data_IF_880566888404
#
_entry.id   IF_880566888404
#
_cell.length_a   1.000
_cell.length_b   1.000
_cell.length_c   1.000
_cell.angle_alpha   90.00
_cell.angle_beta   90.00
_cell.angle_gamma   90.00
#
_symmetry.space_group_name_H-M   'P 1'
#
loop_
_entity.id
_entity.type
_entity.pdbx_description
1 polymer ?
#
# COMPACT_ATOMS: atom_id res chain seq x y z
N UNK A 1 -26.70 -2.58 -11.34
CA UNK A 1 -27.64 -1.83 -10.57
C UNK A 1 -28.88 -2.12 -9.44
N UNK A 2 -29.71 -2.86 -9.98
CA UNK A 2 -30.41 -3.97 -8.79
C UNK A 2 -29.80 -4.00 -7.75
N UNK A 3 -28.81 -4.69 -7.39
CA UNK A 3 -28.10 -4.62 -6.06
C UNK A 3 -27.64 -3.54 -5.06
N UNK A 4 -27.73 -2.47 -6.04
CA UNK A 4 -27.19 -1.32 -5.54
C UNK A 4 -28.27 -0.80 -5.03
N UNK A 5 -29.27 -0.94 -5.72
CA UNK A 5 -30.43 -0.27 -5.29
C UNK A 5 -31.44 -0.96 -4.36
N UNK A 6 -31.18 -1.95 -3.81
CA UNK A 6 -31.15 -2.72 -2.79
C UNK A 6 -30.56 -2.46 -1.73
N UNK A 7 -29.53 -2.43 -1.74
CA UNK A 7 -28.55 -1.80 -0.73
C UNK A 7 -29.05 -0.13 -0.40
N UNK A 8 -29.40 0.59 -1.22
CA UNK A 8 -30.17 1.74 -0.96
C UNK A 8 -31.23 1.72 -0.17
N UNK A 9 -32.04 0.55 -0.62
CA UNK A 9 -33.72 1.10 0.36
C UNK A 9 -32.78 0.46 1.78
N UNK A 10 -32.03 -0.16 1.89
CA UNK A 10 -31.21 -0.42 3.49
C UNK A 10 -30.37 0.86 4.24
N UNK A 11 -30.08 1.90 3.74
CA UNK A 11 -29.59 2.91 4.05
C UNK A 11 -30.38 3.74 5.34
N UNK A 12 -28.99 3.60 6.66
CA UNK A 12 -30.18 4.84 7.42
C UNK A 12 -28.82 5.15 8.14
N UNK A 13 -28.70 6.36 8.71
CA UNK A 13 -27.95 7.27 9.10
C UNK A 13 -27.09 6.25 10.12
N UNK A 14 -27.65 5.57 11.14
CA UNK A 14 -26.37 4.67 11.56
C UNK A 14 -25.49 4.00 10.95
N UNK A 15 -25.97 3.15 10.12
CA UNK A 15 -25.36 2.16 8.74
C UNK A 15 -24.66 3.33 8.12
N UNK A 16 -24.59 4.18 7.67
CA UNK A 16 -24.53 5.17 6.46
C UNK A 16 -22.70 4.99 7.72
N UNK A 17 -22.66 5.76 8.80
CA UNK A 17 -21.92 6.29 9.38
C UNK A 17 -20.80 5.53 9.66
N UNK A 18 -21.50 3.98 10.09
CA UNK A 18 -20.38 2.87 10.56
C UNK A 18 -19.98 2.24 8.87
N UNK A 19 -20.41 2.37 7.70
CA UNK A 19 -19.61 2.00 6.36
C UNK A 19 -18.81 3.07 6.02
N UNK A 20 -19.46 3.83 6.35
CA UNK A 20 -18.33 5.73 6.29
C UNK A 20 -16.88 4.90 6.69
N UNK A 21 -17.45 4.63 8.23
CA UNK A 21 -16.07 4.52 9.17
C UNK A 21 -15.10 2.96 8.69
N UNK A 22 -15.64 2.51 8.26
CA UNK A 22 -14.87 1.09 7.82
C UNK A 22 -14.59 0.81 6.52
N UNK A 23 -14.99 1.53 5.70
CA UNK A 23 -13.98 2.13 4.35
C UNK A 23 -12.87 2.81 4.47
N UNK A 24 -13.00 3.87 5.38
CA UNK A 24 -10.91 4.32 5.52
C UNK A 24 -10.63 3.00 5.86
N UNK A 25 -10.53 1.87 6.71
CA UNK A 25 -9.76 0.91 6.59
C UNK A 25 -9.14 0.24 5.24
N UNK A 26 -9.62 0.46 4.08
CA UNK A 26 -9.73 0.29 2.48
C UNK A 26 -8.02 1.35 2.10
N UNK A 27 -8.27 2.51 2.86
CA UNK A 27 -7.08 3.81 2.09
C UNK A 27 -5.85 2.87 2.12
N UNK A 28 -5.12 3.93 1.28
CA UNK A 28 -3.42 3.69 1.14
C UNK A 28 -3.07 4.02 2.42
N UNK A 29 -3.33 5.21 3.39
CA UNK A 29 -2.72 4.79 4.05
C UNK A 29 -2.56 3.79 5.33
N UNK A 30 -3.85 3.29 5.77
CA UNK A 30 -3.99 2.06 6.19
C UNK A 30 -2.87 0.98 5.40
N UNK A 31 -3.08 0.80 4.29
CA UNK A 31 -1.78 -0.50 3.84
C UNK A 31 -0.23 0.54 4.15
N UNK A 32 -0.29 1.55 3.94
CA UNK A 32 1.66 1.83 3.94
C UNK A 32 2.26 1.90 5.80
N UNK A 33 0.86 2.01 6.53
CA UNK A 33 1.21 1.60 7.88
C UNK A 33 1.27 0.03 8.46
N UNK A 34 0.36 -0.60 8.00
CA UNK A 34 0.18 -1.97 8.23
C UNK A 34 1.61 -2.61 7.56
N UNK A 35 1.81 -2.55 6.33
CA UNK A 35 3.51 -2.77 5.34
C UNK A 35 4.13 -2.30 6.48
N UNK A 36 4.37 -0.99 6.70
CA UNK A 36 5.31 -0.74 7.50
C UNK A 36 5.44 -1.18 8.92
N UNK A 37 4.43 -1.67 9.67
CA UNK A 37 4.72 -2.44 10.79
C UNK A 37 4.99 -3.60 10.67
N UNK A 38 4.98 -4.41 9.84
CA UNK A 38 4.98 -5.37 9.50
C UNK A 38 6.55 -5.43 9.55
N UNK A 39 7.04 -4.54 8.47
CA UNK A 39 8.64 -4.89 8.21
C UNK A 39 9.28 -4.03 9.15
N UNK A 40 8.85 -3.44 9.82
CA UNK A 40 10.12 -2.90 10.92
C UNK A 40 9.80 -3.64 12.22
N UNK A 41 8.63 -3.98 12.58
CA UNK A 41 8.79 -4.84 13.69
C UNK A 41 8.03 -6.32 13.81
N UNK A 42 7.81 -6.76 12.73
CA UNK A 42 7.27 -8.48 12.88
C UNK A 42 8.62 -9.24 12.13
N UNK A 43 8.55 -8.82 10.55
CA UNK A 43 9.38 -9.54 9.40
C UNK A 43 9.50 -8.29 8.80
N UNK A 44 10.81 -8.48 8.22
CA UNK A 44 10.98 -7.82 6.64
C UNK A 44 11.10 -8.01 5.35
N UNK A 45 10.96 -9.40 5.62
CA UNK A 45 10.66 -10.28 4.01
C UNK A 45 8.90 -10.47 3.79
N UNK A 46 8.35 -10.53 5.12
CA UNK A 46 6.85 -10.23 5.01
C UNK A 46 6.29 -8.63 4.99
N UNK A 47 7.32 -7.88 5.25
CA UNK A 47 6.92 -6.10 4.98
C UNK A 47 7.08 -6.03 3.15
N UNK A 48 8.03 -6.55 2.70
CA UNK A 48 8.37 -6.71 1.33
C UNK A 48 7.30 -7.45 1.07
N UNK A 49 6.83 -8.70 1.16
CA UNK A 49 5.83 -9.11 0.56
C UNK A 49 4.41 -8.51 0.76
N UNK A 50 4.05 -7.77 1.56
CA UNK A 50 3.36 -6.63 1.54
C UNK A 50 3.31 -6.20 0.43
N UNK A 51 4.21 -5.16 0.44
CA UNK A 51 4.54 -4.01 -0.24
C UNK A 51 4.86 -4.70 -1.45
N UNK A 52 5.17 -5.79 -2.26
CA UNK A 52 4.79 -6.41 -3.49
C UNK A 52 3.46 -6.32 -3.97
N UNK A 53 2.51 -7.08 -3.15
CA UNK A 53 1.26 -7.28 -3.13
C UNK A 53 0.38 -5.64 -3.45
N UNK A 54 1.01 -4.56 -2.76
CA UNK A 54 0.12 -3.20 -2.84
C UNK A 54 0.47 -2.97 -4.04
N UNK A 55 1.77 -2.44 -4.37
CA UNK A 55 2.05 -2.40 -5.66
C UNK A 55 1.69 -3.06 -6.81
N UNK A 56 2.22 -4.02 -7.18
CA UNK A 56 1.59 -4.67 -8.11
C UNK A 56 -0.03 -4.52 -8.08
N UNK A 57 -0.59 -4.82 -7.05
CA UNK A 57 -2.19 -4.40 -7.04
C UNK A 57 -2.40 -2.86 -7.64
N UNK A 58 -1.97 -1.94 -6.75
CA UNK A 58 -2.25 -0.75 -7.42
C UNK A 58 -2.02 -0.68 -9.00
N UNK A 59 -0.45 -1.15 -9.58
CA UNK A 59 -0.81 -1.00 -10.93
C UNK A 59 -1.91 -1.57 -12.07
N UNK A 60 -2.04 -2.49 -11.39
CA UNK A 60 -2.73 -3.06 -11.69
C UNK A 60 -4.30 -2.84 -11.99
N UNK A 61 -4.73 -1.92 -10.89
CA UNK A 61 -6.20 -1.04 -10.50
C UNK A 61 -5.67 0.08 -11.81
N UNK A 62 -4.68 0.44 -11.65
CA UNK A 62 -4.60 2.53 -12.34
C UNK A 62 -4.85 1.73 -13.37
N UNK A 63 -3.98 0.84 -13.71
CA UNK A 63 -3.64 0.26 -15.85
C UNK A 63 -5.71 -0.35 -15.93
N UNK A 64 -5.88 -1.22 -15.34
CA UNK A 64 -7.29 -1.52 -15.41
C UNK A 64 -8.41 0.13 -15.70
N UNK A 65 -8.00 0.86 -15.12
CA UNK A 65 -9.01 2.07 -14.76
C UNK A 65 -8.52 3.30 -16.09
N UNK A 66 -7.73 3.12 -16.78
CA UNK A 66 -7.38 3.95 -17.61
C UNK A 66 -7.68 3.18 -18.91
N UNK A 67 -7.80 1.69 -19.34
CA UNK A 67 -8.00 1.00 -19.79
C UNK A 67 -9.61 1.21 -20.08
N UNK A 68 -10.33 0.89 -19.16
CA UNK A 68 -11.92 0.34 -19.28
C UNK A 68 -12.72 1.91 -19.04
N UNK A 69 -11.96 2.77 -18.57
CA UNK A 69 -12.61 4.14 -18.09
C UNK A 69 -14.04 4.08 -17.69
N UNK A 70 -14.67 2.95 -16.67
CA UNK A 70 -16.04 3.07 -16.26
C UNK A 70 -16.38 3.85 -15.16
N UNK A 71 -17.43 4.87 -15.73
CA UNK A 71 -18.16 5.77 -14.86
C UNK A 71 -18.60 5.33 -13.69
N UNK A 72 -18.44 5.79 -12.82
CA UNK A 72 -19.22 6.11 -11.17
C UNK A 72 -20.71 5.43 -11.73
N UNK A 73 -21.33 4.97 -10.44
CA UNK A 73 -22.52 4.51 -10.36
C UNK A 73 -23.87 5.54 -10.54
N UNK A 74 -23.54 6.47 -9.71
CA UNK A 74 -24.18 7.57 -9.77
C UNK A 74 -24.07 8.47 -11.28
N UNK A 75 -23.11 8.20 -12.16
CA UNK A 75 -22.64 9.17 -13.45
C UNK A 75 -23.82 8.11 -14.42
N UNK A 76 -23.79 6.43 -14.27
CA UNK A 76 -24.60 5.90 -15.26
C UNK A 76 -26.02 6.23 -15.27
N UNK A 77 -26.66 6.74 -13.72
CA UNK A 77 -27.57 6.38 -13.22
C UNK A 77 -28.06 7.43 -12.37
N UNK A 78 -28.71 8.57 -13.17
CA UNK A 78 -28.81 9.92 -12.12
C UNK A 78 -30.03 10.12 -11.28
N UNK A 79 -30.65 8.91 -11.12
CA UNK A 79 -31.95 8.30 -10.08
C UNK A 79 -31.33 7.29 -9.08
N UNK A 80 -30.15 7.32 -9.08
CA UNK A 80 -28.95 6.49 -7.81
C UNK A 80 -28.73 7.64 -6.89
N UNK A 81 -28.78 7.32 -6.25
CA UNK A 81 -28.15 8.28 -4.95
C UNK A 81 -26.93 7.28 -4.13
N UNK A 82 -25.86 7.95 -3.59
CA UNK A 82 -25.29 7.38 -2.91
C UNK A 82 -24.94 8.07 -1.18
N UNK A 83 -23.88 7.66 -0.42
CA UNK A 83 -23.30 7.97 0.82
C UNK A 83 -23.16 9.34 0.66
N UNK A 84 -22.96 10.80 0.81
CA UNK A 84 -22.23 11.98 0.09
C UNK A 84 -21.17 11.75 1.16
N UNK A 85 -20.69 11.06 2.26
CA UNK A 85 -19.81 11.15 2.49
C UNK A 85 -18.33 10.40 1.99
N UNK A 86 -18.58 9.55 1.44
CA UNK A 86 -18.07 8.76 0.53
C UNK A 86 -17.75 9.54 -0.84
N UNK A 87 -18.25 10.16 -1.27
CA UNK A 87 -18.10 10.95 -2.33
C UNK A 87 -16.53 11.66 -2.55
N UNK A 88 -15.94 12.03 -1.84
CA UNK A 88 -15.31 12.91 -1.81
C UNK A 88 -14.00 12.06 -1.70
N UNK A 89 -13.79 10.80 -1.23
CA UNK A 89 -13.01 9.78 -1.64
C UNK A 89 -12.84 8.56 -3.00
N UNK A 90 -14.30 8.85 -4.01
CA UNK A 90 -14.67 8.36 -5.19
C UNK A 90 -14.09 8.91 -6.18
N UNK A 91 -12.80 9.35 -6.19
CA UNK A 91 -11.75 9.88 -7.20
C UNK A 91 -11.66 9.24 -8.24
N UNK A 92 -12.27 9.43 -9.89
CA UNK A 92 -11.89 9.10 -10.87
C UNK A 92 -12.53 7.98 -11.27
N UNK A 93 -12.00 6.99 -12.19
CA UNK A 93 -13.21 5.59 -12.87
C UNK A 93 -13.54 4.64 -11.85
N UNK A 94 -14.68 3.74 -11.90
CA UNK A 94 -15.37 3.15 -10.95
C UNK A 94 -14.54 2.20 -10.86
N UNK A 95 -14.11 1.25 -12.07
CA UNK A 95 -14.03 -0.24 -12.38
C UNK A 95 -11.73 -0.50 -12.18
N UNK A 96 -11.42 -0.78 -11.96
CA UNK A 96 -11.96 -1.86 -10.48
C UNK A 96 -11.82 -1.13 -9.21
N UNK A 97 -12.42 -1.75 -8.29
CA UNK A 97 -12.65 -0.83 -7.12
C UNK A 97 -11.40 -0.71 -6.28
N UNK A 98 -10.54 0.08 -5.90
CA UNK A 98 -9.17 0.42 -5.48
C UNK A 98 -9.19 0.08 -3.90
N UNK A 99 -10.13 0.32 -3.15
CA UNK A 99 -10.40 0.10 -1.78
C UNK A 99 -10.70 -1.13 -1.33
N UNK A 100 -10.99 -1.96 -2.09
CA UNK A 100 -11.59 -3.13 -2.26
C UNK A 100 -9.83 -4.06 -2.14
N UNK A 101 -9.57 -3.52 -3.46
CA UNK A 101 -7.83 -4.16 -3.66
C UNK A 101 -6.84 -4.06 -2.82
N UNK A 102 -6.93 -2.58 -2.09
CA UNK A 102 -5.88 -2.36 -0.93
C UNK A 102 -6.13 -2.86 0.08
N UNK A 103 -7.94 -3.28 0.57
CA UNK A 103 -8.40 -4.01 2.06
C UNK A 103 -7.56 -5.09 1.61
N UNK A 104 -8.02 -6.05 0.69
CA UNK A 104 -7.79 -7.69 0.71
C UNK A 104 -6.10 -7.64 0.28
N UNK A 105 -5.43 -7.02 -0.06
CA UNK A 105 -3.83 -6.89 -0.63
C UNK A 105 -3.24 -7.26 0.97
N UNK A 106 -3.91 -6.56 1.70
CA UNK A 106 -3.27 -5.66 3.03
C UNK A 106 -3.93 -6.74 4.03
N UNK A 107 -5.01 -6.64 4.09
CA UNK A 107 -5.73 -7.97 5.37
C UNK A 107 -5.31 -9.27 5.04
N UNK A 108 -5.48 -9.67 3.40
CA UNK A 108 -5.46 -10.92 3.33
C UNK A 108 -4.05 -11.33 2.89
N UNK A 109 -3.11 -10.57 2.75
CA UNK A 109 -1.93 -10.90 3.00
C UNK A 109 -1.17 -11.03 4.21
N UNK A 110 -1.89 -10.42 4.83
CA UNK A 110 -1.59 -10.31 6.79
C UNK A 110 -2.12 -11.25 7.00
N UNK A 111 -3.50 -12.37 6.59
CA UNK A 111 -4.14 -13.70 6.90
C UNK A 111 -3.32 -14.52 6.55
N UNK A 112 -2.65 -14.83 4.69
CA UNK A 112 -2.03 -15.75 4.60
C UNK A 112 -0.74 -15.73 5.09
N UNK A 113 0.24 -14.86 6.14
CA UNK A 113 1.21 -15.56 7.03
C UNK A 113 0.73 -15.60 8.29
N UNK A 114 -0.36 -15.42 8.66
CA UNK A 114 -0.87 -15.37 9.82
C UNK A 114 -0.59 -16.76 10.30
N UNK A 115 -0.32 -17.11 11.62
CA UNK A 115 -0.29 -18.34 12.30
C UNK A 115 -1.62 -18.34 13.06
N UNK A 116 -2.11 -17.79 13.66
CA UNK A 116 -3.00 -17.40 14.74
C UNK A 116 -4.51 -17.91 13.65
N UNK A 117 -5.04 -18.42 14.21
CA UNK A 117 -6.47 -18.84 13.51
C UNK A 117 -7.40 -17.79 13.57
N UNK A 118 -7.60 -17.30 14.89
CA UNK A 118 -8.77 -15.90 15.45
C UNK A 118 -8.13 -14.56 14.90
N UNK A 119 -7.12 -14.58 14.51
CA UNK A 119 -6.32 -13.16 13.83
C UNK A 119 -6.35 -13.33 12.24
N UNK A 120 -6.18 -14.34 11.63
CA UNK A 120 -6.67 -15.03 10.36
C UNK A 120 -8.23 -14.50 10.23
N UNK A 121 -8.96 -15.16 10.98
CA UNK A 121 -10.34 -14.73 10.51
C UNK A 121 -11.06 -13.19 11.03
N UNK A 122 -10.28 -12.57 11.31
CA UNK A 122 -10.67 -11.12 12.09
C UNK A 122 -9.83 -10.45 10.34
N UNK A 123 -8.77 -10.54 10.29
CA UNK A 123 -8.36 -9.90 9.18
C UNK A 123 -9.22 -10.33 7.88
N UNK A 124 -9.89 -11.12 7.16
CA UNK A 124 -10.73 -11.84 6.46
C UNK A 124 -11.96 -10.73 6.40
N UNK A 125 -12.18 -11.04 7.55
CA UNK A 125 -13.86 -9.85 7.62
C UNK A 125 -13.32 -9.05 7.84
N UNK A 126 -12.54 -8.19 8.25
CA UNK A 126 -12.31 -6.83 7.68
C UNK A 126 -11.71 -6.66 6.02
N UNK A 127 -11.34 -7.55 5.18
CA UNK A 127 -11.39 -7.22 3.93
C UNK A 127 -12.74 -7.42 3.38
N UNK A 128 -13.59 -8.45 3.57
CA UNK A 128 -15.19 -8.58 3.20
C UNK A 128 -15.89 -7.52 3.47
N UNK A 129 -15.48 -6.74 4.51
CA UNK A 129 -16.19 -5.18 5.43
C UNK A 129 -15.94 -4.46 4.67
N UNK A 130 -14.93 -4.28 4.39
CA UNK A 130 -14.46 -2.88 3.47
C UNK A 130 -14.83 -3.27 2.34
N UNK A 131 -15.05 -4.42 1.34
CA UNK A 131 -15.41 -4.92 0.26
C UNK A 131 -16.65 -4.55 0.05
N UNK A 132 -17.80 -4.99 1.10
CA UNK A 132 -19.17 -4.54 1.40
C UNK A 132 -19.34 -3.23 1.63
N UNK A 133 -18.46 -2.24 2.35
CA UNK A 133 -19.18 -1.03 2.13
C UNK A 133 -18.81 -0.28 0.99
N UNK A 134 -17.85 -0.85 -0.22
CA UNK A 134 -18.28 -0.42 -1.50
C UNK A 134 -19.32 -0.17 -1.81
N UNK A 135 -19.98 -0.93 -1.90
CA UNK A 135 -21.52 -1.68 -2.54
C UNK A 135 -22.44 -0.76 -1.73
N UNK A 136 -22.63 -1.04 -0.34
CA UNK A 136 -23.11 -0.22 0.63
C UNK A 136 -23.25 1.18 -0.04
N UNK A 137 -22.27 1.85 0.53
CA UNK A 137 -22.11 3.49 0.06
C UNK A 137 -22.30 4.01 -1.22
N UNK A 138 -22.77 2.69 -2.47
CA UNK A 138 -23.04 3.21 -4.17
C UNK A 138 -22.42 3.67 -4.85
N UNK A 139 -20.61 3.75 -4.25
CA UNK A 139 -19.29 4.30 -4.60
C UNK A 139 -18.89 3.01 -5.55
N UNK A 140 -19.31 2.09 -5.92
CA UNK A 140 -18.92 1.03 -6.76
C UNK A 140 -20.22 0.19 -7.48
N UNK A 141 -19.66 -0.70 -8.64
CA UNK A 141 -20.69 -1.92 -8.37
C UNK A 141 -20.06 -3.14 -8.32
N UNK A 142 -20.92 -4.39 -8.07
CA UNK A 142 -20.48 -5.14 -7.87
C UNK A 142 -19.21 -5.94 -8.96
N UNK A 143 -19.20 -6.04 -9.82
CA UNK A 143 -18.36 -6.12 -10.77
C UNK A 143 -16.90 -5.20 -10.61
N UNK A 144 -16.74 -4.13 -10.00
CA UNK A 144 -16.10 -3.41 -9.58
C UNK A 144 -15.20 -3.76 -8.39
N UNK A 145 -15.95 -4.09 -7.24
CA UNK A 145 -15.84 -4.58 -6.54
C UNK A 145 -15.02 -6.20 -6.50
N UNK A 146 -15.83 -7.11 -7.40
CA UNK A 146 -15.51 -8.37 -7.78
C UNK A 146 -13.76 -8.81 -8.25
N UNK A 147 -13.59 -7.59 -9.51
CA UNK A 147 -12.52 -7.87 -10.12
C UNK A 147 -11.46 -7.47 -9.27
N UNK A 148 -11.62 -6.45 -8.27
CA UNK A 148 -10.33 -6.00 -7.58
C UNK A 148 -10.28 -6.65 -6.52
N UNK A 149 -11.55 -7.62 -6.04
CA UNK A 149 -11.48 -9.02 -4.88
C UNK A 149 -10.26 -9.96 -5.43
N UNK A 150 -10.65 -10.47 -7.05
CA UNK A 150 -9.99 -11.42 -7.62
C UNK A 150 -8.83 -11.04 -7.77
N UNK A 151 -8.21 -9.55 -8.35
CA UNK A 151 -6.62 -9.37 -8.68
C UNK A 151 -6.16 -9.83 -7.32
N UNK A 152 -6.61 -8.64 -5.92
CA UNK A 152 -5.89 -9.03 -4.97
C UNK A 152 -5.69 -10.20 -4.42
N UNK A 153 -6.69 -11.07 -4.72
CA UNK A 153 -6.68 -12.55 -4.16
C UNK A 153 -5.51 -13.12 -4.78
N UNK A 154 -5.14 -12.98 -6.15
CA UNK A 154 -4.71 -13.73 -6.87
C UNK A 154 -2.93 -12.87 -6.52
N UNK A 155 -2.74 -11.94 -6.33
CA UNK A 155 -1.41 -11.37 -5.92
C UNK A 155 -1.19 -11.97 -4.74
N UNK A 156 -2.07 -12.00 -3.61
CA UNK A 156 -1.70 -12.59 -2.61
C UNK A 156 -1.55 -13.90 -2.41
N UNK A 157 -1.72 -14.90 -3.31
CA UNK A 157 -1.51 -16.56 -3.46
C UNK A 157 -0.18 -16.48 -4.21
N UNK A 158 -0.02 -15.89 -5.39
CA UNK A 158 0.94 -16.08 -6.33
C UNK A 158 2.04 -15.36 -5.97
N UNK A 159 2.11 -14.26 -5.50
CA UNK A 159 3.57 -13.64 -4.39
C UNK A 159 4.07 -14.08 -3.33
N UNK A 160 2.54 -14.90 -2.46
CA UNK A 160 3.24 -15.19 -1.69
C UNK A 160 4.67 -16.58 -1.54
N UNK A 161 5.03 -17.44 -2.43
CA UNK A 161 5.62 -18.53 -2.09
C UNK A 161 6.90 -17.81 -3.22
N UNK A 162 7.13 -16.66 -3.83
CA UNK A 162 7.71 -16.73 -5.05
C UNK A 162 8.66 -15.21 -3.39
N UNK A 163 8.19 -14.43 -2.36
CA UNK A 163 8.50 -13.86 -1.65
C UNK A 163 9.15 -14.42 -0.56
N UNK A 164 8.36 -15.74 -0.25
CA UNK A 164 9.16 -16.20 0.87
C UNK A 164 10.10 -16.95 0.14
N UNK A 165 10.66 -17.47 -0.79
CA UNK A 165 12.15 -17.95 -1.57
C UNK A 165 12.73 -16.51 -1.45
N UNK A 166 13.03 -15.44 -1.47
CA UNK A 166 13.80 -14.51 -1.46
C UNK A 166 14.73 -14.27 0.00
N UNK A 167 14.20 -15.18 0.98
CA UNK A 167 14.54 -15.00 2.60
C UNK A 167 16.13 -15.72 2.08
N UNK A 168 16.04 -16.70 0.99
CA UNK A 168 17.44 -17.63 0.56
C UNK A 168 18.16 -17.12 -0.07
N UNK A 169 17.36 -15.86 -1.41
CA UNK A 169 18.12 -15.54 -2.39
C UNK A 169 17.95 -14.11 -2.40
N UNK A 170 18.75 -13.06 -1.97
CA UNK A 170 18.71 -11.36 -2.41
C UNK A 170 18.47 -11.06 -3.81
N UNK A 171 19.03 -12.10 -4.49
CA UNK A 171 19.01 -11.88 -5.94
C UNK A 171 17.69 -11.77 -6.64
N UNK A 172 17.14 -12.70 -6.13
CA UNK A 172 15.49 -13.19 -6.48
C UNK A 172 14.67 -12.14 -5.90
N UNK A 173 14.90 -11.27 -4.73
CA UNK A 173 14.05 -10.25 -3.97
C UNK A 173 14.57 -9.03 -5.28
N UNK A 174 15.77 -8.67 -5.14
CA UNK A 174 16.26 -7.64 -5.76
C UNK A 174 15.75 -7.50 -8.04
N UNK A 175 15.38 -8.77 -8.25
CA UNK A 175 14.87 -9.42 -9.22
C UNK A 175 13.32 -9.43 -9.42
N UNK A 176 12.41 -9.58 -8.32
CA UNK A 176 11.31 -9.23 -8.37
C UNK A 176 10.89 -8.19 -8.60
N UNK A 177 11.72 -7.36 -7.37
CA UNK A 177 11.57 -5.90 -7.37
C UNK A 177 11.79 -4.91 -8.52
N UNK A 178 13.16 -5.35 -9.14
CA UNK A 178 13.13 -4.58 -10.36
C UNK A 178 12.66 -5.09 -11.66
N UNK A 179 11.40 -6.05 -11.71
CA UNK A 179 10.40 -6.58 -12.28
C UNK A 179 9.09 -5.42 -12.14
N UNK A 180 9.42 -5.09 -10.86
CA UNK A 180 8.16 -3.79 -10.33
C UNK A 180 8.80 -2.44 -10.99
N UNK A 181 9.47 -2.25 -11.19
CA UNK A 181 10.04 -0.83 -11.53
C UNK A 181 9.78 -1.12 -12.75
N UNK A 182 10.29 -2.27 -13.84
CA UNK A 182 10.17 -2.00 -15.55
C UNK A 182 8.74 -1.50 -15.15
N UNK A 183 7.65 -2.61 -14.58
CA UNK A 183 6.09 -2.42 -14.75
C UNK A 183 5.86 -1.04 -14.63
N UNK A 184 6.42 -0.14 -13.86
CA UNK A 184 5.61 0.71 -13.43
C UNK A 184 6.46 1.68 -14.52
N UNK A 185 7.51 1.80 -14.75
CA UNK A 185 8.40 2.45 -15.61
C UNK A 185 7.21 2.02 -17.33
N UNK A 186 6.88 1.41 -17.75
CA UNK A 186 6.23 0.75 -18.58
C UNK A 186 4.86 1.25 -18.86
N UNK A 187 3.99 1.38 -17.42
CA UNK A 187 2.66 2.01 -17.56
C UNK A 187 2.93 3.22 -17.43
N UNK A 188 3.99 4.13 -16.84
CA UNK A 188 4.43 5.63 -16.81
C UNK A 188 4.65 6.07 -18.73
N UNK A 189 5.26 4.98 -19.06
CA UNK A 189 5.49 5.30 -21.12
C UNK A 189 4.18 5.07 -21.57
N UNK A 190 3.35 4.33 -21.41
CA UNK A 190 2.22 4.08 -22.02
C UNK A 190 0.98 5.35 -21.94
N UNK A 191 0.71 5.91 -20.99
CA UNK A 191 0.51 7.09 -20.63
C UNK A 191 1.00 7.85 -21.06
N UNK A 192 2.01 8.25 -21.48
CA UNK A 192 2.87 9.04 -22.30
C UNK A 192 2.79 9.08 -23.48
N UNK A 193 2.56 8.22 -23.97
CA UNK A 193 2.54 7.43 -25.22
C UNK A 193 1.30 7.89 -25.66
N UNK A 194 0.29 7.30 -25.22
CA UNK A 194 -1.36 7.01 -25.06
C UNK A 194 -2.08 8.91 -25.18
N UNK A 195 -1.04 9.33 -24.83
CA UNK A 195 -1.48 11.12 -24.44
C UNK A 195 -2.83 11.46 -23.48
N UNK A 196 -2.76 12.29 -23.67
CA UNK A 196 -4.45 13.15 -23.23
C UNK A 196 -5.51 12.96 -24.04
N UNK A 197 -6.60 11.47 -23.50
CA UNK A 197 -8.11 11.66 -24.35
C UNK A 197 -8.27 12.37 -24.69
N UNK A 198 -8.56 13.55 -24.45
CA UNK A 198 -10.08 14.75 -24.18
C UNK A 198 -9.26 16.12 -24.58
N UNK A 199 -9.90 17.14 -24.17
CA UNK A 199 -9.84 18.70 -23.71
C UNK A 199 -9.69 18.85 -22.63
N UNK A 200 -8.47 19.75 -22.05
CA UNK A 200 -8.15 19.71 -20.63
C UNK A 200 -9.28 20.61 -19.74
N UNK A 201 -10.37 20.48 -20.41
CA UNK A 201 -11.78 20.78 -19.19
C UNK A 201 -12.87 19.96 -19.29
N UNK A 202 -12.03 18.38 -19.67
CA UNK A 202 -13.05 17.69 -19.41
C UNK A 202 -12.92 16.46 -18.63
N UNK A 203 -13.50 15.42 -17.90
CA UNK A 203 -13.60 15.22 -16.58
C UNK A 203 -12.37 13.81 -16.55
N UNK A 204 -12.48 13.34 -18.08
CA UNK A 204 -11.28 12.29 -18.19
C UNK A 204 -9.63 13.05 -18.46
N UNK A 205 -10.02 13.91 -18.63
CA UNK A 205 -8.43 14.66 -18.30
C UNK A 205 -7.84 14.62 -17.43
N UNK A 206 -8.88 15.03 -16.18
CA UNK A 206 -8.46 15.31 -15.03
C UNK A 206 -8.12 13.84 -14.11
N UNK A 207 -8.85 12.48 -14.62
CA UNK A 207 -8.81 11.14 -14.65
C UNK A 207 -7.30 10.83 -15.30
N UNK A 208 -6.90 11.12 -16.55
CA UNK A 208 -5.56 11.22 -16.80
C UNK A 208 -4.24 11.92 -16.15
N UNK A 209 -4.57 12.91 -16.02
CA UNK A 209 -3.23 13.54 -15.10
C UNK A 209 -2.81 12.76 -14.08
N UNK A 210 -4.18 12.79 -13.20
CA UNK A 210 -4.40 11.58 -11.01
C UNK A 210 -3.46 10.41 -11.85
N UNK A 211 -3.68 9.69 -13.22
CA UNK A 211 -2.99 8.69 -13.31
C UNK A 211 -1.60 8.92 -13.43
N UNK A 212 -0.86 9.72 -14.61
CA UNK A 212 0.06 10.54 -14.79
C UNK A 212 0.73 10.31 -13.64
N UNK A 213 0.49 11.41 -12.66
CA UNK A 213 0.42 11.56 -11.17
C UNK A 213 1.42 10.45 -10.34
N UNK A 214 0.24 9.64 -10.45
CA UNK A 214 0.43 8.25 -9.51
C UNK A 214 1.29 7.38 -10.25
N UNK A 215 1.44 7.28 -11.68
CA UNK A 215 2.49 6.61 -12.03
C UNK A 215 3.86 6.73 -12.13
N UNK A 216 3.97 8.30 -12.08
CA UNK A 216 5.14 9.00 -11.20
C UNK A 216 5.68 8.46 -9.79
N UNK A 217 4.79 8.49 -8.89
CA UNK A 217 4.71 8.07 -7.54
C UNK A 217 5.41 6.89 -7.14
N UNK A 218 4.43 5.96 -8.34
CA UNK A 218 4.65 4.43 -8.14
C UNK A 218 6.14 3.99 -9.01
N UNK A 219 6.53 4.24 -9.76
CA UNK A 219 7.97 4.56 -10.35
C UNK A 219 9.26 5.08 -9.08
N UNK A 220 8.82 5.89 -8.45
CA UNK A 220 9.23 6.72 -7.76
C UNK A 220 9.34 5.68 -6.30
N UNK A 221 8.59 5.66 -5.99
CA UNK A 221 8.45 4.72 -5.16
C UNK A 221 9.02 2.80 -5.25
N UNK A 222 8.88 2.33 -6.07
CA UNK A 222 9.40 0.50 -6.63
C UNK A 222 10.80 0.84 -6.99
N UNK A 223 11.52 2.38 -7.08
CA UNK A 223 12.59 2.79 -6.78
C UNK A 223 13.63 2.80 -6.20
N UNK A 224 13.14 3.17 -5.56
CA UNK A 224 12.96 3.49 -3.72
C UNK A 224 13.48 1.91 -3.20
N UNK A 225 12.61 0.93 -3.14
CA UNK A 225 12.26 -0.07 -2.86
C UNK A 225 13.39 -0.70 -3.08
N UNK A 226 13.88 -1.01 -4.58
CA UNK A 226 15.01 -1.85 -5.32
C UNK A 226 16.30 -1.12 -4.32
N UNK A 227 16.50 -0.06 -4.43
CA UNK A 227 17.94 0.76 -3.83
C UNK A 227 17.82 -0.05 -2.11
N UNK A 228 16.33 0.18 -1.46
CA UNK A 228 16.45 -0.23 0.06
C UNK A 228 16.44 -1.39 -0.13
N UNK A 229 15.87 -2.50 -0.92
CA UNK A 229 16.10 -4.02 -0.64
C UNK A 229 18.29 -3.88 -1.07
N UNK A 230 18.36 -3.61 -1.52
CA UNK A 230 20.14 -3.99 -1.96
C UNK A 230 20.43 -3.60 -1.35
N UNK A 231 20.58 -2.07 -0.24
CA UNK A 231 20.91 -1.31 0.90
C UNK A 231 21.09 -2.51 2.04
N UNK A 232 19.96 -3.40 2.41
CA UNK A 232 19.92 -4.05 3.63
C UNK A 232 20.47 -5.30 3.02
N UNK A 233 20.42 -5.69 2.56
CA UNK A 233 21.36 -6.94 2.20
C UNK A 233 22.69 -7.28 1.81
N UNK A 234 22.90 -6.00 1.10
CA UNK A 234 24.41 -5.64 1.47
C UNK A 234 25.07 -5.12 2.69
N UNK A 235 24.01 -4.01 3.26
CA UNK A 235 25.27 -3.17 4.45
C UNK A 235 24.36 -2.88 5.38
N UNK A 236 22.82 -2.66 5.37
CA UNK A 236 22.16 -2.88 6.71
C UNK A 236 22.07 -3.73 7.40
N UNK A 237 21.16 -5.07 6.53
CA UNK A 237 20.88 -5.71 7.38
C UNK A 237 20.57 -5.88 8.97
N UNK A 238 19.78 -5.07 8.65
CA UNK A 238 18.70 -4.61 9.84
C UNK A 238 17.62 -6.12 10.66
N UNK A 239 17.53 -5.84 11.96
CA UNK A 239 16.78 -7.05 12.62
C UNK A 239 15.64 -6.62 13.27
N UNK A 240 14.69 -6.96 12.67
CA UNK A 240 12.77 -6.34 13.78
C UNK A 240 13.01 -6.52 14.92
N UNK A 241 13.97 -7.14 15.42
CA UNK A 241 13.35 -7.55 17.07
C UNK A 241 14.05 -6.37 18.12
N UNK A 242 13.13 -6.34 18.86
CA UNK A 242 12.97 -5.10 20.01
C UNK A 242 11.57 -5.82 21.15
N UNK A 243 11.80 -5.17 22.29
CA UNK A 243 11.10 -5.35 23.47
C UNK A 243 9.86 -4.19 23.00
N UNK A 244 8.27 -4.71 23.46
CA UNK A 244 6.87 -4.25 22.73
C UNK A 244 6.91 -2.44 23.02
N UNK A 245 7.25 -1.87 23.91
CA UNK A 245 7.31 -0.52 24.00
C UNK A 245 8.17 -0.07 22.91
N UNK A 246 9.43 -0.40 23.15
CA UNK A 246 10.37 0.08 21.82
C UNK A 246 10.09 0.09 20.52
N UNK A 247 9.43 -1.37 20.35
CA UNK A 247 8.52 -1.44 18.75
C UNK A 247 7.46 -0.28 18.96
N UNK A 248 6.68 -0.20 19.63
CA UNK A 248 5.98 1.06 19.60
C UNK A 248 6.34 2.49 19.45
N UNK A 249 7.38 2.90 19.86
CA UNK A 249 7.79 4.02 19.70
C UNK A 249 8.92 4.49 18.68
N UNK A 250 9.44 3.10 18.06
CA UNK A 250 9.67 2.66 16.74
C UNK A 250 8.99 2.93 15.64
N UNK A 251 8.03 2.63 16.01
CA UNK A 251 6.61 2.80 14.73
C UNK A 251 5.96 3.99 14.87
N UNK A 252 6.01 4.53 15.79
CA UNK A 252 5.10 5.83 16.10
C UNK A 252 6.28 7.06 15.92
N UNK A 253 7.62 6.98 16.10
CA UNK A 253 8.53 8.28 15.68
C UNK A 253 9.16 8.20 13.85
N UNK A 254 9.47 7.16 13.23
CA UNK A 254 9.32 6.38 12.30
C UNK A 254 8.00 6.82 11.25
N UNK A 255 7.11 6.75 11.65
CA UNK A 255 5.80 6.88 11.06
C UNK A 255 5.63 8.37 11.04
N UNK A 256 5.98 9.10 12.18
CA UNK A 256 6.11 10.74 12.22
C UNK A 256 7.26 11.36 11.40
N UNK A 257 8.19 10.78 11.43
CA UNK A 257 9.33 11.70 10.71
C UNK A 257 8.95 11.28 9.36
N UNK A 258 8.40 10.31 8.76
CA UNK A 258 8.02 9.97 7.05
C UNK A 258 6.85 10.76 6.66
N UNK A 259 5.93 10.96 7.65
CA UNK A 259 4.80 12.18 7.34
C UNK A 259 5.53 13.65 7.53
N UNK A 260 6.50 13.86 8.41
CA UNK A 260 7.24 15.07 8.20
C UNK A 260 8.34 15.65 6.93
N UNK A 261 8.93 14.35 6.48
CA UNK A 261 9.83 14.28 5.21
C UNK A 261 8.95 14.44 3.79
N UNK A 262 7.91 13.77 3.76
CA UNK A 262 6.74 13.89 2.98
C UNK A 262 5.99 15.37 2.68
N UNK A 263 5.79 15.63 3.69
CA UNK A 263 5.63 17.59 3.80
C UNK A 263 6.47 18.09 3.62
N UNK A 264 7.77 18.30 3.96
CA UNK A 264 8.87 19.31 3.85
C UNK A 264 9.11 19.02 2.86
N UNK A 265 9.28 18.06 2.22
CA UNK A 265 9.74 17.83 0.56
C UNK A 265 8.82 18.47 -0.35
N UNK A 266 7.41 18.42 -0.49
CA UNK A 266 6.27 19.01 -0.83
C UNK A 266 6.84 19.94 -1.63
N UNK A 267 7.42 21.43 -0.82
CA UNK A 267 7.26 22.71 -2.14
C UNK A 267 8.78 22.81 -2.46
N UNK A 268 9.62 22.43 -1.60
CA UNK A 268 11.35 22.84 -2.48
C UNK A 268 11.32 21.39 -3.47
N UNK A 269 10.79 20.31 -4.06
CA UNK A 269 10.72 19.43 -4.73
C UNK A 269 9.89 20.03 -6.55
N UNK A 270 8.80 20.57 -5.45
CA UNK A 270 7.76 21.15 -7.06
C UNK A 270 8.59 22.21 -7.14
N UNK A 271 8.84 23.31 -6.71
CA UNK A 271 10.48 24.44 -7.37
C UNK A 271 11.16 24.08 -7.91
N UNK A 272 12.06 23.07 -7.52
CA UNK A 272 13.60 22.28 -8.15
C UNK A 272 13.40 21.73 -9.27
N UNK A 273 11.85 20.87 -9.20
CA UNK A 273 12.09 19.53 -10.21
C UNK A 273 10.59 19.26 -10.57
N UNK A 274 10.10 20.23 -11.01
CA UNK A 274 8.05 20.21 -11.24
C UNK A 274 8.02 19.09 -11.26
N UNK A 275 8.27 18.71 -13.14
CA UNK A 275 8.35 17.83 -13.83
C UNK A 275 8.39 16.18 -12.82
N UNK A 276 9.17 15.82 -12.22
CA UNK A 276 9.57 14.84 -11.51
C UNK A 276 9.30 14.65 -9.57
N UNK A 277 9.09 16.05 -8.68
CA UNK A 277 8.53 16.24 -8.02
C UNK A 277 8.34 15.00 -7.50
N UNK A 278 6.79 14.40 -8.05
CA UNK A 278 6.40 13.32 -7.30
C UNK A 278 6.91 11.98 -6.86
N UNK A 279 7.52 11.39 -7.98
CA UNK A 279 8.68 10.51 -8.18
C UNK A 279 10.05 10.40 -7.39
N UNK A 280 10.40 11.59 -7.21
CA UNK A 280 11.28 12.15 -6.17
C UNK A 280 11.45 11.86 -4.96
N UNK A 281 10.13 12.73 -4.70
CA UNK A 281 9.74 12.35 -3.13
C UNK A 281 9.14 11.15 -2.87
N UNK A 282 8.83 10.50 -3.21
CA UNK A 282 8.43 9.14 -3.14
C UNK A 282 9.38 8.18 -3.25
N UNK A 283 10.53 8.16 -3.71
CA UNK A 283 11.93 7.78 -3.69
C UNK A 283 12.52 7.97 -2.31
N UNK A 284 12.50 9.41 -2.09
CA UNK A 284 13.55 9.71 -1.04
C UNK A 284 12.61 9.29 0.19
N UNK A 285 11.57 9.39 0.34
CA UNK A 285 10.38 9.08 1.67
C UNK A 285 10.62 7.41 1.58
N UNK A 286 10.62 6.70 0.57
CA UNK A 286 10.47 4.89 0.64
C UNK A 286 12.05 4.96 0.84
N UNK A 287 13.01 5.42 0.70
CA UNK A 287 14.62 5.20 1.01
C UNK A 287 14.52 5.54 2.29
N UNK A 288 14.28 6.57 2.99
CA UNK A 288 14.51 6.73 4.35
C UNK A 288 14.03 5.73 5.45
N UNK A 289 11.96 4.99 4.86
CA UNK A 289 11.57 3.82 5.44
C UNK A 289 12.41 2.84 5.34
N UNK A 290 13.23 2.70 4.86
CA UNK A 290 13.67 1.53 4.25
C UNK A 290 14.82 0.94 4.06
N UNK A 291 15.64 2.35 4.37
CA UNK A 291 17.14 2.23 4.35
C UNK A 291 17.54 2.99 5.91
N UNK A 292 17.57 4.13 6.01
CA UNK A 292 17.77 5.64 6.76
C UNK A 292 17.28 5.21 8.41
N UNK A 293 15.78 4.67 8.59
CA UNK A 293 15.41 4.57 9.67
C UNK A 293 16.14 3.52 10.48
N UNK A 294 15.60 2.23 9.49
CA UNK A 294 16.71 1.54 9.70
C UNK A 294 17.67 1.02 10.10
N UNK A 295 18.64 2.31 10.27
CA UNK A 295 20.22 2.17 10.80
C UNK A 295 19.75 2.45 12.26
N UNK A 296 19.12 2.80 13.21
CA UNK A 296 19.01 3.33 14.20
C UNK A 296 18.04 1.73 14.58
N UNK A 297 18.02 0.57 14.16
CA UNK A 297 16.95 -0.60 15.07
C UNK A 297 18.17 -1.42 15.33
N UNK A 298 19.58 -1.01 15.61
CA UNK A 298 19.66 -1.98 16.73
C UNK A 298 20.30 -1.09 18.18
N UNK A 299 19.65 0.34 17.86
CA UNK A 299 19.62 1.20 19.04
C UNK A 299 18.26 0.63 19.77
N UNK A 300 17.16 0.40 19.12
CA UNK A 300 15.80 -0.02 19.91
C UNK A 300 15.70 -1.62 20.13
N UNK A 301 16.74 -2.40 19.65
CA UNK A 301 16.81 -3.26 19.97
C UNK A 301 17.87 -3.81 21.05
N UNK A 302 18.27 -2.44 21.39
CA UNK A 302 19.09 -2.95 22.71
C UNK A 302 18.52 -2.36 24.05
N UNK A 303 17.40 -1.74 23.73
CA UNK A 303 16.82 -1.24 24.51
C UNK A 303 15.52 -2.42 25.56
N UNK A 304 15.77 -2.16 27.05
CA UNK A 304 14.95 -3.02 28.02
C UNK A 304 15.88 -4.71 27.85
N UNK A 305 16.55 -5.01 27.19
CA UNK A 305 17.67 -6.09 27.46
C UNK A 305 18.35 -5.62 28.39
N UNK A 306 19.01 -7.19 29.29
CA UNK A 306 19.70 -6.73 30.32
C UNK A 306 21.13 -6.62 29.56
N UNK A 307 22.08 -5.66 30.24
CA UNK A 307 23.62 -5.94 29.78
C UNK A 307 23.94 -7.37 30.19
N UNK A 308 24.60 -7.84 29.26
CA UNK A 308 25.41 -9.58 29.42
C UNK A 308 26.67 -8.78 30.08
N UNK A 309 27.04 -9.22 31.52
CA UNK A 309 28.16 -8.35 31.99
C UNK A 309 29.01 -9.70 31.62
N UNK A 310 30.48 -8.56 31.13
CA UNK A 310 31.46 -10.08 29.90
C UNK A 310 31.39 -10.60 30.94
N UNK A 311 31.11 -11.67 31.01
CA UNK A 311 32.01 -13.18 31.78
C UNK A 311 33.40 -13.28 30.98
N UNK A 312 34.37 -12.67 31.84
CA UNK A 312 35.57 -13.14 32.27
C UNK A 312 35.84 -14.49 32.00
N UNK A 313 35.91 -14.84 30.64
CA UNK A 313 35.86 -16.06 30.74
C UNK A 313 37.98 -16.43 31.09
N UNK A 314 37.78 -17.02 32.64
CA UNK A 314 39.21 -17.14 33.36
C UNK A 314 39.66 -18.38 32.41
N UNK A 315 40.73 -18.37 31.45
CA UNK A 315 40.85 -19.55 31.59
C UNK A 315 41.79 -19.96 32.76
N UNK A 316 41.23 -21.41 33.53
CA UNK A 316 42.09 -22.40 34.64
C UNK A 316 42.86 -22.96 33.58
N UNK A 317 44.20 -23.02 33.63
CA UNK A 317 45.16 -23.46 33.51
C UNK A 317 44.94 -25.19 33.97
N UNK A 318 44.67 -25.99 34.12
CA UNK A 318 45.30 -27.33 34.38
C UNK A 318 45.66 -28.41 33.19
#
# INVERSE_FOLDING_TARGET
>A
MQVLYFLESLRTPFWDTVMSAVTHLGEELVFIVAALMVFWCVDKYRGYYLMAVGFAGTLCNQFLKILCRVPRPWLLDPDFTIVESARAQATGYSFPSGHTQNAVGTFGGIARFTRRKWLRWVMILLAVLVSFSRLYLGVHTPWDVGVGLVTAVILVFALYPVMEKTRRSPELLCAVIGGMVVLSAAYLLYLRIAGAPCAPTDVNYANYTAALENARKLLGATVGILLTAWLDERYIRFETDAVWWAQLLKLAMGLGLLVALKAGLKQPLASLLPAAADGVRYFLVILFAGAVWPLTFRFWGSLGRPRRRGGRYLYGTK
#
